data_IF_000582051365
#
_entry.id   IF_000582051365
#
_cell.length_a   1.000
_cell.length_b   1.000
_cell.length_c   1.000
_cell.angle_alpha   90.00
_cell.angle_beta   90.00
_cell.angle_gamma   90.00
#
_symmetry.space_group_name_H-M   'P 1'
#
loop_
_entity.id
_entity.type
_entity.pdbx_description
1 polymer ?
#
# COMPACT_ATOMS: atom_id res chain seq x y z
N UNK A 1 9.43 54.85 8.70
CA UNK A 1 10.65 53.63 8.49
C UNK A 1 9.67 52.22 9.64
N UNK A 2 8.75 52.55 10.41
CA UNK A 2 8.58 51.44 11.24
C UNK A 2 7.40 50.59 10.37
N UNK A 3 6.79 51.41 9.32
CA UNK A 3 5.49 50.73 8.57
C UNK A 3 6.34 49.44 7.40
N UNK A 4 7.53 49.90 7.15
CA UNK A 4 8.02 49.24 6.03
C UNK A 4 8.76 47.75 6.66
N UNK A 5 9.02 47.68 7.60
CA UNK A 5 9.36 46.92 8.58
C UNK A 5 7.87 45.92 8.43
N UNK A 6 6.64 46.27 8.77
CA UNK A 6 5.79 45.76 8.54
C UNK A 6 5.01 45.05 7.97
N UNK A 7 5.44 45.25 6.26
CA UNK A 7 5.19 45.09 5.09
C UNK A 7 5.74 43.90 4.49
N UNK A 8 7.28 43.90 5.06
CA UNK A 8 8.15 42.77 4.91
C UNK A 8 8.07 41.37 5.40
N UNK A 9 7.51 41.72 6.97
CA UNK A 9 7.00 40.13 7.49
C UNK A 9 5.60 39.73 7.36
N UNK A 10 4.82 40.60 6.50
CA UNK A 10 3.73 39.79 5.56
C UNK A 10 3.89 39.07 4.39
N UNK A 11 4.74 39.38 3.46
CA UNK A 11 5.35 38.76 2.41
C UNK A 11 5.94 37.18 3.10
N UNK A 12 6.47 36.89 3.83
CA UNK A 12 7.27 35.66 4.09
C UNK A 12 6.09 34.77 4.95
N UNK A 13 5.13 34.49 4.75
CA UNK A 13 4.11 34.03 4.72
C UNK A 13 3.17 33.17 3.67
N UNK A 14 2.95 34.44 2.43
CA UNK A 14 2.44 33.59 1.21
C UNK A 14 3.25 32.57 0.15
N UNK A 15 4.74 31.60 0.88
CA UNK A 15 5.22 30.98 -0.35
C UNK A 15 4.78 29.42 0.50
N UNK A 16 3.95 28.92 1.21
CA UNK A 16 3.88 27.57 1.17
C UNK A 16 3.02 27.18 -0.24
N UNK A 17 4.23 26.68 -1.01
CA UNK A 17 3.65 25.84 -2.41
C UNK A 17 3.36 24.96 -1.89
N UNK A 18 1.65 24.83 -2.04
CA UNK A 18 1.08 23.66 -1.57
C UNK A 18 0.97 22.67 -2.84
N UNK A 19 2.60 21.96 -3.27
CA UNK A 19 2.62 20.49 -3.93
C UNK A 19 0.64 20.09 -3.97
N UNK A 20 0.10 20.22 -4.58
CA UNK A 20 -1.08 19.38 -5.06
C UNK A 20 -0.56 18.26 -5.67
N UNK A 21 -0.67 16.83 -5.43
CA UNK A 21 -0.46 16.05 -5.86
C UNK A 21 -0.85 15.65 -6.84
N UNK A 22 -0.57 15.61 -8.34
CA UNK A 22 -1.65 14.81 -9.39
C UNK A 22 -2.31 13.49 -9.06
N UNK A 23 -3.70 13.69 -8.64
CA UNK A 23 -4.67 12.67 -8.59
C UNK A 23 -4.55 11.36 -10.09
N UNK A 24 -3.65 10.82 -10.21
CA UNK A 24 -3.24 9.74 -10.92
C UNK A 24 -4.79 8.97 -10.84
N UNK A 25 -5.10 8.51 -11.86
CA UNK A 25 -6.35 7.40 -11.24
C UNK A 25 -5.31 6.08 -11.08
N UNK A 26 -4.97 5.61 -9.53
CA UNK A 26 -4.44 5.02 -9.13
C UNK A 26 -5.50 3.83 -9.42
N UNK A 27 -5.48 2.37 -10.05
CA UNK A 27 -5.86 1.35 -10.12
C UNK A 27 -4.47 0.38 -9.59
N UNK A 28 -4.42 -0.77 -8.71
CA UNK A 28 -3.74 -1.58 -8.28
C UNK A 28 -3.33 -2.28 -9.61
N UNK A 29 -2.31 -2.79 -9.41
CA UNK A 29 -2.01 -3.81 -10.50
C UNK A 29 -2.61 -5.53 -10.28
N UNK A 30 -3.84 -5.44 -11.40
CA UNK A 30 -4.33 -7.17 -11.09
C UNK A 30 -3.62 -7.79 -11.43
N UNK A 31 -3.68 -8.71 -10.70
CA UNK A 31 -2.86 -10.17 -11.52
C UNK A 31 -3.63 -11.73 -11.90
N UNK A 32 -5.26 -11.43 -11.67
CA UNK A 32 -6.25 -12.46 -11.91
C UNK A 32 -6.31 -12.64 -13.34
N UNK A 33 -5.60 -12.02 -14.20
CA UNK A 33 -5.50 -12.85 -15.82
C UNK A 33 -4.28 -12.88 -16.15
N UNK A 34 -3.04 -12.95 -15.31
CA UNK A 34 -1.99 -13.06 -15.96
C UNK A 34 -0.98 -13.98 -15.39
N UNK A 35 -1.37 -13.98 -13.74
CA UNK A 35 -0.49 -15.06 -13.06
C UNK A 35 -0.62 -16.38 -13.18
N UNK A 36 0.22 -17.04 -12.64
CA UNK A 36 0.52 -18.39 -12.86
C UNK A 36 -0.38 -19.21 -11.81
N UNK A 37 -0.52 -18.32 -10.78
CA UNK A 37 -1.42 -18.93 -9.62
C UNK A 37 -2.76 -17.86 -9.34
N UNK A 38 -3.83 -18.23 -8.66
CA UNK A 38 -4.91 -17.56 -8.19
C UNK A 38 -4.74 -16.64 -7.49
N UNK A 39 -4.18 -14.60 -8.24
CA UNK A 39 -4.20 -13.69 -7.34
C UNK A 39 -5.78 -13.07 -6.74
N UNK A 40 -6.96 -13.79 -7.12
CA UNK A 40 -8.60 -12.85 -7.17
C UNK A 40 -8.49 -12.47 -5.77
N UNK A 41 -8.35 -13.11 -4.40
CA UNK A 41 -8.64 -12.49 -3.29
C UNK A 41 -7.97 -11.47 -2.73
N UNK A 42 -6.15 -11.23 -3.39
CA UNK A 42 -5.73 -10.29 -2.88
C UNK A 42 -6.08 -8.76 -3.78
N UNK A 43 -6.23 -9.49 -5.30
CA UNK A 43 -6.68 -8.14 -6.13
C UNK A 43 -8.24 -7.69 -5.73
N UNK A 44 -8.83 -8.32 -4.89
CA UNK A 44 -10.08 -7.75 -4.56
C UNK A 44 -9.87 -6.98 -2.98
N UNK A 45 -8.79 -7.63 -2.03
CA UNK A 45 -8.19 -6.79 -0.75
C UNK A 45 -7.69 -5.58 -1.53
N UNK A 46 -6.83 -5.32 -2.40
CA UNK A 46 -6.25 -4.55 -2.86
C UNK A 46 -7.52 -3.29 -3.27
N UNK A 47 -9.04 -3.43 -3.73
CA UNK A 47 -9.59 -2.98 -3.85
C UNK A 47 -10.56 -2.11 -3.29
N UNK A 48 -10.36 -3.00 -1.36
CA UNK A 48 -11.15 -2.36 -0.55
C UNK A 48 -10.29 -1.67 0.24
N UNK A 49 -8.51 -2.36 0.32
CA UNK A 49 -7.99 -0.91 0.78
C UNK A 49 -7.90 0.32 0.01
N UNK A 50 -7.54 0.16 -1.45
CA UNK A 50 -7.21 1.53 -1.89
C UNK A 50 -8.48 2.17 -1.96
N UNK A 51 -9.62 1.92 -1.58
CA UNK A 51 -10.63 2.72 -1.15
C UNK A 51 -10.82 3.64 0.09
N UNK A 52 -9.81 3.55 0.72
CA UNK A 52 -9.57 4.13 1.99
C UNK A 52 -9.27 5.71 1.61
N UNK A 53 -9.89 6.52 2.13
CA UNK A 53 -9.11 8.21 1.46
C UNK A 53 -7.82 8.26 2.20
N UNK A 54 -6.77 7.67 3.06
CA UNK A 54 -5.20 7.80 3.43
C UNK A 54 -4.22 7.31 2.66
N UNK A 55 -5.01 5.86 1.74
CA UNK A 55 -4.35 5.16 1.02
C UNK A 55 -4.23 5.71 -0.61
N UNK A 56 -2.67 5.82 -0.92
CA UNK A 56 -2.55 5.96 -2.58
C UNK A 56 -2.14 5.40 -3.09
N UNK A 57 -1.43 4.02 -2.85
CA UNK A 57 -1.39 2.85 -3.60
C UNK A 57 -1.48 1.58 -2.95
N UNK A 58 -1.47 0.12 -3.14
CA UNK A 58 -1.60 -0.79 -2.39
C UNK A 58 -0.47 -1.73 -3.44
N UNK A 59 -0.04 -2.62 -3.21
CA UNK A 59 0.24 -4.04 -3.20
C UNK A 59 -0.14 -5.43 -2.69
N UNK A 60 0.01 -6.00 -3.61
CA UNK A 60 -0.36 -7.43 -2.25
C UNK A 60 -0.71 -8.74 -3.37
N UNK A 61 -0.98 -9.80 -2.76
CA UNK A 61 -0.71 -10.81 -3.27
C UNK A 61 -1.10 -12.42 -2.16
N UNK A 62 -1.75 -13.31 -2.70
CA UNK A 62 -2.64 -14.17 -1.80
C UNK A 62 -1.30 -15.63 -1.98
N UNK A 63 -1.56 -16.77 -1.13
CA UNK A 63 -0.76 -17.72 -1.26
C UNK A 63 -1.71 -18.40 -0.11
N UNK A 64 -2.45 -19.14 -1.04
CA UNK A 64 -3.27 -20.06 -0.75
C UNK A 64 -4.54 -20.02 0.67
N UNK A 65 -4.10 -19.89 1.54
CA UNK A 65 -5.39 -19.02 2.52
C UNK A 65 -4.60 -17.59 2.84
N UNK A 66 -3.31 -17.45 2.61
CA UNK A 66 -2.82 -16.27 3.36
C UNK A 66 -3.36 -14.98 2.06
N UNK A 67 -3.22 -13.89 2.88
CA UNK A 67 -3.34 -12.43 2.06
C UNK A 67 -2.79 -11.76 2.97
N UNK A 68 -2.01 -11.43 1.48
CA UNK A 68 0.00 -9.80 1.98
C UNK A 68 -1.17 -8.95 1.53
N UNK A 69 -1.06 -7.57 2.18
CA UNK A 69 -1.56 -5.99 1.68
C UNK A 69 -0.52 -5.14 2.36
N UNK A 70 -0.08 -4.40 1.25
CA UNK A 70 0.89 -3.42 1.74
C UNK A 70 0.24 -1.67 0.73
N UNK A 71 -0.49 -1.10 1.85
CA UNK A 71 -0.94 0.39 1.28
C UNK A 71 0.09 1.16 1.73
N UNK A 72 0.42 1.99 1.08
CA UNK A 72 0.86 3.23 0.60
C UNK A 72 0.40 4.07 0.87
N UNK A 73 0.31 5.24 2.14
CA UNK A 73 -0.18 6.04 3.13
C UNK A 73 0.23 7.48 2.73
N UNK A 74 -0.91 8.32 2.18
CA UNK A 74 -0.82 9.67 2.66
C UNK A 74 0.58 10.30 3.75
N UNK A 75 1.18 11.11 3.14
CA UNK A 75 2.25 11.93 4.25
C UNK A 75 1.71 12.31 5.53
N UNK A 76 0.52 13.30 5.34
CA UNK A 76 0.05 13.44 6.58
C UNK A 76 -0.93 12.40 7.44
N UNK A 77 -1.23 11.24 6.14
CA UNK A 77 -1.88 10.40 7.38
C UNK A 77 -1.28 9.65 8.10
N UNK A 78 0.36 9.83 7.86
CA UNK A 78 1.36 8.71 8.63
C UNK A 78 1.38 8.75 10.33
N UNK A 79 1.05 10.06 10.86
CA UNK A 79 0.52 9.68 11.92
C UNK A 79 -0.37 8.71 12.50
N UNK A 80 -0.98 8.07 11.59
CA UNK A 80 -2.09 7.10 12.14
C UNK A 80 -1.75 5.90 11.05
N UNK A 81 -0.59 5.39 10.86
CA UNK A 81 -0.72 4.23 10.22
C UNK A 81 -1.21 2.86 11.14
N UNK A 82 -0.89 3.29 12.59
CA UNK A 82 -1.67 1.54 13.41
C UNK A 82 -3.05 1.96 12.90
N UNK A 83 -3.89 2.94 12.93
CA UNK A 83 -5.13 2.87 12.77
C UNK A 83 -5.15 2.50 11.66
N UNK A 84 -4.89 2.88 10.93
CA UNK A 84 -5.14 2.73 8.87
C UNK A 84 -5.03 1.13 9.03
N UNK A 85 -3.92 0.44 9.08
CA UNK A 85 -3.44 -0.67 9.10
C UNK A 85 -4.81 -1.57 9.81
N UNK A 86 -4.98 -1.35 10.55
CA UNK A 86 -6.33 -1.81 11.27
C UNK A 86 -7.81 -2.11 11.08
N UNK A 87 -8.10 -0.98 10.12
CA UNK A 87 -9.04 -1.08 9.48
C UNK A 87 -9.35 -1.51 8.22
N UNK A 88 -7.67 -1.57 7.46
CA UNK A 88 -7.07 -2.10 6.43
C UNK A 88 -7.54 -3.53 6.50
N UNK A 89 -6.87 -4.49 7.73
CA UNK A 89 -7.09 -5.56 8.17
C UNK A 89 -8.69 -5.85 8.42
N UNK A 90 -9.73 -4.84 9.02
CA UNK A 90 -11.07 -5.27 9.69
C UNK A 90 -12.07 -5.35 8.18
N UNK A 91 -11.54 -4.68 7.25
CA UNK A 91 -12.45 -4.37 6.46
C UNK A 91 -11.97 -5.57 5.29
N UNK A 92 -10.84 -6.41 4.99
CA UNK A 92 -10.32 -7.99 4.31
C UNK A 92 -10.99 -8.70 5.43
N UNK A 93 -11.30 -8.84 6.49
CA UNK A 93 -11.69 -9.81 7.55
C UNK A 93 -12.79 -9.63 7.42
N UNK A 94 -13.93 -8.83 6.97
CA UNK A 94 -15.44 -9.06 6.77
C UNK A 94 -15.56 -9.58 5.50
N UNK A 95 -14.62 -9.23 4.13
CA UNK A 95 -15.28 -10.01 2.95
C UNK A 95 -14.55 -12.07 3.13
N UNK A 96 -13.15 -11.96 3.36
CA UNK A 96 -12.83 -13.25 3.63
C UNK A 96 -12.51 -13.52 5.04
N UNK A 97 -13.06 -13.69 5.86
CA UNK A 97 -13.59 -14.45 7.49
C UNK A 97 -12.64 -15.25 7.63
N UNK A 98 -12.11 -16.64 6.72
CA UNK A 98 -11.70 -17.67 6.80
C UNK A 98 -9.98 -17.75 6.89
N UNK A 99 -9.79 -16.20 5.74
CA UNK A 99 -8.39 -15.97 5.37
C UNK A 99 -7.29 -15.31 6.38
N UNK A 100 -6.14 -15.54 6.60
CA UNK A 100 -4.98 -15.15 7.61
C UNK A 100 -4.61 -13.78 6.92
N UNK A 101 -5.04 -12.52 7.44
CA UNK A 101 -4.95 -11.76 7.02
C UNK A 101 -3.92 -10.92 7.29
N UNK A 102 -2.48 -10.62 6.51
CA UNK A 102 -1.05 -9.89 6.86
C UNK A 102 -1.18 -8.59 6.21
N UNK A 103 -1.01 -7.49 6.73
CA UNK A 103 -1.47 -5.99 6.72
C UNK A 103 -0.51 -5.14 7.04
N UNK A 104 0.87 -4.53 6.25
CA UNK A 104 1.77 -4.09 7.16
C UNK A 104 2.11 -2.92 5.83
N UNK A 105 2.47 -1.38 6.85
CA UNK A 105 2.30 -0.05 6.36
C UNK A 105 3.72 0.40 5.93
N UNK A 106 5.17 -1.00 6.17
CA UNK A 106 6.36 -0.60 5.98
C UNK A 106 6.43 -0.50 4.62
N UNK A 107 7.36 0.59 4.58
CA UNK A 107 7.97 0.43 2.90
C UNK A 107 8.53 -0.43 2.04
N UNK A 108 9.76 -1.29 3.02
CA UNK A 108 10.27 -1.99 2.59
C UNK A 108 9.71 -3.22 2.25
N UNK A 109 8.59 -3.73 3.18
CA UNK A 109 7.41 -4.71 2.89
C UNK A 109 6.51 -4.41 1.48
N UNK A 110 6.03 -3.03 0.91
CA UNK A 110 5.96 -2.69 0.13
C UNK A 110 6.18 -3.20 -1.00
N UNK A 111 8.10 -2.46 -1.07
CA UNK A 111 8.99 -2.46 -2.27
C UNK A 111 8.95 -4.20 -2.53
N UNK A 112 8.95 -4.90 -1.62
CA UNK A 112 9.05 -6.41 -2.16
C UNK A 112 7.67 -7.18 -2.54
N UNK A 113 6.52 -6.96 -1.90
CA UNK A 113 5.11 -6.93 -2.64
C UNK A 113 4.97 -6.84 -4.16
N UNK A 114 5.45 -5.74 -3.94
CA UNK A 114 5.88 -5.00 -6.05
C UNK A 114 6.81 -5.45 -6.53
N UNK A 115 7.99 -5.83 -6.31
CA UNK A 115 8.77 -6.94 -7.10
C UNK A 115 7.99 -8.44 -7.28
N UNK A 116 7.54 -8.80 -6.28
CA UNK A 116 6.47 -10.29 -6.53
C UNK A 116 5.66 -9.91 -7.37
N UNK A 117 4.76 -9.13 -7.52
CA UNK A 117 3.69 -8.71 -8.07
C UNK A 117 4.29 -8.78 -9.60
N UNK A 118 5.47 -7.96 -9.87
CA UNK A 118 5.25 -7.65 -11.05
C UNK A 118 6.22 -8.64 -11.79
N UNK A 119 7.17 -9.67 -10.87
CA UNK A 119 7.93 -11.07 -11.37
C UNK A 119 6.39 -12.26 -11.69
N UNK A 120 5.35 -12.25 -10.70
CA UNK A 120 4.14 -12.82 -10.93
C UNK A 120 3.55 -12.53 -12.17
N UNK A 121 3.14 -11.38 -12.57
CA UNK A 121 2.75 -10.41 -13.92
C UNK A 121 4.00 -11.04 -15.04
N UNK A 122 5.10 -10.99 -15.01
CA UNK A 122 6.20 -11.12 -16.35
C UNK A 122 5.98 -12.88 -16.59
N UNK A 123 5.81 -13.36 -15.43
CA UNK A 123 5.85 -14.96 -15.03
C UNK A 123 7.84 -15.25 -14.88
N UNK A 124 8.57 -14.16 -14.22
CA UNK A 124 9.85 -14.43 -14.38
C UNK A 124 10.48 -15.26 -13.31
N UNK A 125 9.41 -15.62 -11.99
CA UNK A 125 9.70 -15.80 -11.22
C UNK A 125 9.25 -17.23 -10.89
N UNK A 126 9.80 -18.28 -10.85
CA UNK A 126 9.31 -19.87 -10.34
C UNK A 126 7.83 -20.16 -8.97
N UNK A 127 7.48 -21.04 -8.95
CA UNK A 127 6.48 -21.55 -7.38
C UNK A 127 7.41 -21.95 -6.33
N UNK A 128 8.81 -22.41 -6.66
CA UNK A 128 9.74 -22.74 -5.40
C UNK A 128 10.25 -21.28 -4.57
N UNK A 129 10.62 -20.15 -5.75
CA UNK A 129 11.39 -19.14 -5.24
C UNK A 129 10.59 -17.56 -4.90
N UNK A 130 8.70 -18.08 -5.58
CA UNK A 130 7.69 -17.64 -4.95
C UNK A 130 7.34 -17.48 -3.39
N UNK A 131 7.52 -18.83 -3.24
CA UNK A 131 7.10 -19.03 -1.69
C UNK A 131 8.38 -19.14 -0.83
N UNK A 132 10.14 -19.78 -1.31
CA UNK A 132 10.88 -18.63 -0.53
C UNK A 132 10.74 -17.26 -0.20
N UNK A 133 10.66 -16.80 -1.02
CA UNK A 133 10.08 -14.84 -0.96
C UNK A 133 8.89 -14.68 -0.26
N UNK A 134 8.24 -15.15 -0.51
CA UNK A 134 6.89 -15.11 0.66
C UNK A 134 7.00 -15.66 2.16
N UNK A 135 7.72 -16.85 2.40
CA UNK A 135 8.44 -16.88 3.85
C UNK A 135 9.16 -15.92 4.22
N UNK A 136 10.14 -15.15 3.73
CA UNK A 136 11.11 -14.29 4.62
C UNK A 136 10.13 -12.89 4.33
N UNK A 137 8.69 -12.69 3.14
CA UNK A 137 8.00 -11.44 4.16
C UNK A 137 7.35 -11.61 5.04
N UNK A 138 6.94 -12.60 5.33
CA UNK A 138 5.83 -12.99 6.41
C UNK A 138 6.67 -13.03 7.88
N UNK A 139 8.13 -13.53 7.95
CA UNK A 139 9.50 -13.02 8.95
C UNK A 139 9.24 -11.92 9.54
N UNK A 140 9.42 -10.89 8.33
CA UNK A 140 9.36 -9.33 8.28
C UNK A 140 8.51 -8.72 8.81
N UNK A 141 6.74 -9.36 8.65
CA UNK A 141 5.98 -8.92 8.96
C UNK A 141 5.43 -9.32 10.28
N UNK A 142 6.06 -10.11 10.87
CA UNK A 142 5.93 -10.14 11.87
C UNK A 142 7.07 -9.74 13.44
N UNK A 143 8.35 -9.48 12.54
CA UNK A 143 9.29 -8.31 13.17
C UNK A 143 8.86 -7.32 13.22
#
# INVERSE_FOLDING_TARGET
MKWLVQLLFILCFLTACQMAEPQQDIKPLQLTNKAVVNQQQADDAKKIVLSMEEVIDVKGITDENNIYIAPRVKHFDRFRLKEIRKNGHDSIKKRYPDATIHVSTDQKIFMELEKLEKELQQRTISEERFKQRLAKLDEMIKG
#
